data_IF_227113472914
#
_entry.id   IF_227113472914
#
_cell.length_a   1.000
_cell.length_b   1.000
_cell.length_c   1.000
_cell.angle_alpha   90.00
_cell.angle_beta   90.00
_cell.angle_gamma   90.00
#
_symmetry.space_group_name_H-M   'P 1'
#
loop_
_entity.id
_entity.type
_entity.pdbx_description
1 polymer ?
#
# COMPACT_ATOMS: atom_id res chain seq x y z
N UNK A 1 -28.66 -44.13 1.45
CA UNK A 1 -27.80 -43.48 0.13
C UNK A 1 -26.72 -41.91 0.66
N UNK A 2 -25.74 -42.31 -0.30
CA UNK A 2 -24.99 -41.03 0.15
C UNK A 2 -25.34 -39.53 -0.56
N UNK A 3 -25.89 -38.73 0.15
CA UNK A 3 -25.44 -37.35 -0.16
C UNK A 3 -24.27 -36.78 -0.32
N UNK A 4 -24.15 -36.88 -2.08
CA UNK A 4 -22.61 -36.06 -2.33
C UNK A 4 -22.38 -34.76 -1.57
N UNK A 5 -21.39 -34.18 -0.82
CA UNK A 5 -21.23 -33.29 -0.18
C UNK A 5 -20.77 -32.52 -1.70
N UNK A 6 -21.08 -31.75 -2.50
CA UNK A 6 -21.13 -30.57 -3.49
C UNK A 6 -19.71 -29.78 -2.82
N UNK A 7 -18.70 -29.88 -3.11
CA UNK A 7 -18.09 -28.55 -2.97
C UNK A 7 -18.50 -27.13 -3.00
N UNK A 8 -18.82 -26.35 -2.07
CA UNK A 8 -19.19 -25.40 -1.73
C UNK A 8 -18.00 -24.62 -2.63
N UNK A 9 -18.12 -23.97 -4.19
CA UNK A 9 -17.62 -22.21 -4.72
C UNK A 9 -17.22 -21.21 -3.43
N UNK A 10 -16.35 -21.04 -2.93
CA UNK A 10 -16.30 -19.99 -2.62
C UNK A 10 -16.77 -18.75 -3.43
N UNK A 11 -17.69 -18.39 -3.09
CA UNK A 11 -18.17 -17.00 -4.06
C UNK A 11 -17.35 -15.94 -3.22
N UNK A 12 -16.29 -15.26 -3.75
CA UNK A 12 -15.96 -14.51 -3.63
C UNK A 12 -16.09 -13.22 -3.08
N UNK A 13 -16.55 -13.08 -2.20
CA UNK A 13 -17.10 -11.61 -1.86
C UNK A 13 -16.25 -10.50 -2.05
N UNK A 14 -16.62 -9.90 -3.20
CA UNK A 14 -15.72 -9.24 -3.60
C UNK A 14 -16.39 -7.96 -2.72
N UNK A 15 -15.59 -7.19 -1.80
CA UNK A 15 -16.57 -5.75 -0.74
C UNK A 15 -17.31 -4.80 -2.25
N UNK A 16 -18.14 -4.18 -2.41
CA UNK A 16 -18.82 -3.25 -3.15
C UNK A 16 -18.10 -2.10 -3.31
N UNK A 17 -17.44 -2.09 -2.29
CA UNK A 17 -16.47 -0.69 -1.88
C UNK A 17 -15.00 -0.84 -1.77
N UNK A 18 -14.17 -1.00 -2.79
CA UNK A 18 -12.42 -0.88 -2.34
C UNK A 18 -11.66 -0.25 -2.08
N UNK A 19 -11.87 0.19 -1.02
CA UNK A 19 -10.95 1.66 -0.47
C UNK A 19 -9.77 1.15 -0.66
N UNK A 20 -9.05 1.72 -1.48
CA UNK A 20 -7.40 1.41 -1.64
C UNK A 20 -6.42 2.36 -1.18
N UNK A 21 -6.12 2.64 0.01
CA UNK A 21 -5.05 3.72 0.75
C UNK A 21 -3.86 3.24 0.09
N UNK A 22 -3.79 3.71 -1.23
CA UNK A 22 -1.88 4.53 -2.05
C UNK A 22 -2.42 5.57 -2.55
N UNK A 23 -1.81 6.41 -2.05
CA UNK A 23 -1.75 7.72 -2.49
C UNK A 23 -1.04 7.28 -3.62
N UNK A 24 -1.37 7.17 -4.92
CA UNK A 24 -0.31 6.50 -5.85
C UNK A 24 0.14 8.12 -6.63
N UNK A 25 1.17 8.48 -6.35
CA UNK A 25 1.49 9.33 -6.97
C UNK A 25 2.48 9.13 -8.67
N UNK A 26 1.77 8.23 -9.17
CA UNK A 26 1.86 8.23 -10.70
C UNK A 26 0.80 6.91 -11.07
N UNK A 27 -0.30 7.19 -11.09
CA UNK A 27 -1.07 6.68 -11.91
C UNK A 27 -1.00 6.91 -13.37
N UNK A 28 -0.07 5.30 -13.89
CA UNK A 28 -0.13 5.25 -15.21
C UNK A 28 -1.57 4.90 -15.53
N UNK A 29 -1.60 5.60 -17.31
CA UNK A 29 -2.89 5.39 -17.85
C UNK A 29 -3.51 4.10 -17.71
N UNK A 30 -2.67 3.22 -17.76
CA UNK A 30 -3.45 1.66 -17.51
C UNK A 30 -4.28 1.54 -16.61
N UNK A 31 -3.59 1.75 -15.30
CA UNK A 31 -4.25 1.28 -14.05
C UNK A 31 -5.01 2.27 -14.08
N UNK A 32 -5.39 3.28 -14.40
CA UNK A 32 -6.96 4.34 -14.77
C UNK A 32 -8.27 2.96 -15.46
N UNK A 33 -7.32 2.72 -16.63
CA UNK A 33 -7.92 2.28 -18.00
C UNK A 33 -8.89 0.63 -16.95
N UNK A 34 -8.19 -0.10 -16.07
CA UNK A 34 -8.45 -1.03 -15.28
C UNK A 34 -9.55 -0.39 -14.22
N UNK A 35 -9.15 0.53 -13.84
CA UNK A 35 -10.01 0.86 -12.65
C UNK A 35 -11.33 1.67 -12.88
N UNK A 36 -11.22 1.69 -14.65
CA UNK A 36 -12.66 2.55 -14.76
C UNK A 36 -13.32 1.50 -15.18
N UNK A 37 -12.91 0.32 -15.97
CA UNK A 37 -13.00 -0.62 -16.11
C UNK A 37 -14.16 -1.15 -15.24
N UNK A 38 -13.36 -1.49 -13.84
CA UNK A 38 -14.31 -2.33 -12.92
C UNK A 38 -15.08 -1.19 -12.11
N UNK A 39 -15.50 0.33 -12.41
CA UNK A 39 -16.44 1.20 -11.90
C UNK A 39 -17.59 0.64 -13.01
N UNK A 40 -17.28 0.89 -14.63
CA UNK A 40 -18.34 0.33 -15.35
C UNK A 40 -18.99 -1.16 -15.35
N UNK A 41 -18.20 -2.02 -14.26
CA UNK A 41 -18.70 -3.26 -13.79
C UNK A 41 -19.97 -3.04 -12.69
N UNK A 42 -20.01 -1.96 -12.38
CA UNK A 42 -21.03 -1.87 -11.18
C UNK A 42 -19.96 -1.64 -9.76
N UNK A 43 -18.60 -1.22 -9.92
CA UNK A 43 -17.92 -1.54 -8.33
C UNK A 43 -17.83 -0.16 -8.08
N UNK A 44 -18.01 0.17 -6.80
CA UNK A 44 -17.32 1.75 -6.73
C UNK A 44 -16.12 1.86 -6.23
N UNK A 45 -15.35 2.50 -7.23
CA UNK A 45 -13.71 3.23 -7.06
C UNK A 45 -13.77 4.39 -6.10
N UNK A 46 -12.69 4.32 -5.37
CA UNK A 46 -12.44 5.84 -5.24
C UNK A 46 -10.83 5.63 -4.86
N UNK A 47 -10.52 7.01 -4.96
CA UNK A 47 -9.20 7.01 -5.65
C UNK A 47 -8.38 8.52 -5.29
N UNK A 48 -7.52 8.62 -4.27
CA UNK A 48 -6.94 9.79 -4.59
C UNK A 48 -5.68 9.71 -5.36
N UNK A 49 -5.74 11.71 -6.25
CA UNK A 49 -4.77 12.04 -6.78
C UNK A 49 -3.99 12.99 -6.55
N UNK A 50 -2.57 13.10 -6.61
CA UNK A 50 -1.64 14.32 -6.25
C UNK A 50 -1.48 15.26 -7.10
N UNK A 51 -1.74 14.91 -8.67
CA UNK A 51 -1.39 15.64 -9.88
C UNK A 51 -1.78 14.86 -10.70
N UNK A 52 -3.23 14.81 -11.54
CA UNK A 52 -3.32 14.00 -13.02
C UNK A 52 -3.10 14.40 -14.26
N UNK A 53 -2.57 13.96 -14.86
CA UNK A 53 -2.27 14.31 -16.22
C UNK A 53 -3.81 14.49 -16.77
N UNK A 54 -3.56 15.62 -17.75
CA UNK A 54 -5.39 16.23 -18.20
C UNK A 54 -6.12 14.87 -18.77
N UNK A 55 -5.42 14.28 -19.65
CA UNK A 55 -5.84 13.04 -20.48
C UNK A 55 -6.80 12.05 -18.94
N UNK A 56 -5.99 11.59 -18.14
CA UNK A 56 -6.55 11.12 -16.97
C UNK A 56 -7.45 11.85 -16.31
N UNK A 57 -7.29 12.67 -16.33
CA UNK A 57 -8.56 13.78 -15.46
C UNK A 57 -10.20 13.37 -16.37
N UNK A 58 -9.73 13.43 -17.32
CA UNK A 58 -11.12 13.59 -18.32
C UNK A 58 -11.72 11.39 -17.85
N UNK A 59 -11.16 10.97 -17.29
CA UNK A 59 -11.42 9.33 -17.64
C UNK A 59 -12.35 9.35 -16.00
N UNK A 60 -12.54 10.39 -14.73
CA UNK A 60 -12.97 10.24 -14.07
C UNK A 60 -14.49 10.94 -14.16
N UNK A 61 -15.73 9.96 -13.28
CA UNK A 61 -16.40 9.92 -13.65
C UNK A 61 -17.28 11.26 -12.71
N UNK A 62 -16.68 11.69 -11.20
CA UNK A 62 -17.13 12.35 -10.23
C UNK A 62 -15.56 12.66 -10.06
N UNK A 63 -15.40 14.16 -9.69
CA UNK A 63 -13.97 14.22 -8.58
C UNK A 63 -14.21 15.22 -7.67
N UNK A 64 -13.46 14.80 -6.82
CA UNK A 64 -14.07 16.17 -5.42
C UNK A 64 -12.57 16.60 -4.92
N UNK A 65 -12.49 17.99 -5.16
CA UNK A 65 -11.73 18.76 -4.66
C UNK A 65 -11.87 19.12 -2.86
N UNK A 66 -10.59 19.17 -1.79
CA UNK A 66 -10.42 19.55 -0.46
C UNK A 66 -9.40 20.20 -0.71
N UNK A 67 -9.86 21.31 0.48
CA UNK A 67 -8.40 22.71 0.98
C UNK A 67 -8.87 22.39 2.21
N UNK A 68 -8.38 22.74 3.61
CA UNK A 68 -8.21 23.14 4.57
C UNK A 68 -9.01 22.29 5.33
N UNK A 69 -9.14 20.91 5.02
CA UNK A 69 -10.34 19.82 5.41
C UNK A 69 -11.78 20.18 5.19
N UNK A 70 -12.25 21.01 3.72
CA UNK A 70 -12.96 21.64 3.87
C UNK A 70 -13.72 20.96 2.22
N UNK A 71 -14.29 21.06 1.60
CA UNK A 71 -14.80 20.22 -0.09
C UNK A 71 -14.78 21.79 -0.17
N UNK A 72 -13.77 22.09 -1.55
CA UNK A 72 -14.10 23.14 -2.33
C UNK A 72 -14.83 22.63 -3.84
N UNK A 73 -14.91 21.33 -4.26
CA UNK A 73 -16.01 20.95 -5.25
C UNK A 73 -16.31 19.62 -5.36
N UNK A 74 -17.39 19.23 -5.27
CA UNK A 74 -17.52 17.46 -6.32
C UNK A 74 -18.21 17.88 -7.06
N UNK A 75 -18.24 17.31 -7.88
CA UNK A 75 -19.31 17.10 -9.13
C UNK A 75 -18.64 16.34 -10.50
N UNK A 76 -19.42 16.37 -11.64
CA UNK A 76 -18.62 16.21 -12.77
C UNK A 76 -17.08 16.99 -13.10
N UNK A 77 -16.43 16.66 -13.96
CA UNK A 77 -15.79 17.22 -14.72
C UNK A 77 -15.97 18.02 -15.47
N UNK A 78 -16.58 18.33 -16.19
CA UNK A 78 -17.55 19.31 -17.16
C UNK A 78 -18.16 20.21 -16.64
N UNK A 79 -18.59 20.08 -15.26
CA UNK A 79 -19.07 20.97 -14.47
C UNK A 79 -18.19 21.78 -13.53
N UNK A 80 -17.27 21.02 -13.45
CA UNK A 80 -15.85 21.83 -12.66
C UNK A 80 -15.51 23.50 -13.32
N UNK A 81 -15.39 23.21 -14.69
CA UNK A 81 -15.23 24.66 -15.36
C UNK A 81 -16.49 25.49 -15.36
N UNK A 82 -17.78 24.89 -15.40
CA UNK A 82 -18.62 25.79 -15.32
C UNK A 82 -18.87 26.79 -14.01
N UNK A 83 -18.42 25.91 -12.68
CA UNK A 83 -18.42 26.47 -11.05
C UNK A 83 -17.62 27.44 -11.20
N UNK A 84 -16.10 26.86 -11.18
CA UNK A 84 -15.42 28.10 -11.33
C UNK A 84 -15.62 28.93 -11.93
N UNK A 85 -15.96 29.00 -13.38
CA UNK A 85 -16.23 30.42 -13.59
C UNK A 85 -17.25 31.15 -13.25
N UNK A 86 -18.27 30.76 -12.60
CA UNK A 86 -19.33 31.15 -11.98
C UNK A 86 -18.94 32.26 -10.90
N UNK A 87 -18.01 31.80 -10.49
CA UNK A 87 -17.49 31.91 -8.96
C UNK A 87 -17.20 33.65 -9.44
N UNK A 88 -17.09 34.33 -10.55
CA UNK A 88 -17.39 35.80 -10.57
C UNK A 88 -15.75 36.36 -10.58
N UNK A 89 -14.55 35.58 -10.10
CA UNK A 89 -13.27 36.17 -10.66
C UNK A 89 -12.70 35.98 -11.29
N UNK A 90 -11.99 36.70 -12.23
CA UNK A 90 -11.20 36.32 -13.62
C UNK A 90 -10.07 35.36 -13.26
N UNK A 91 -9.67 35.36 -12.53
CA UNK A 91 -8.87 34.35 -11.84
C UNK A 91 -8.65 33.28 -11.18
N UNK A 92 -9.88 32.82 -11.22
CA UNK A 92 -10.44 31.47 -11.09
C UNK A 92 -11.48 30.53 -11.87
N UNK A 93 -11.63 31.93 -13.38
CA UNK A 93 -11.47 31.00 -14.15
C UNK A 93 -10.74 29.73 -15.06
N UNK A 94 -10.83 28.47 -15.58
CA UNK A 94 -9.74 27.60 -16.18
C UNK A 94 -9.46 28.11 -17.51
N UNK A 95 -7.90 28.32 -17.73
CA UNK A 95 -7.95 28.61 -19.09
C UNK A 95 -8.59 27.33 -19.97
N UNK A 96 -8.38 27.58 -21.36
CA UNK A 96 -8.49 26.51 -22.50
C UNK A 96 -7.14 26.13 -22.52
N UNK A 97 -5.99 26.42 -22.88
CA UNK A 97 -5.14 26.26 -23.12
C UNK A 97 -4.75 24.94 -21.85
N UNK A 98 -5.11 25.03 -20.51
CA UNK A 98 -4.64 24.82 -18.93
C UNK A 98 -5.23 23.30 -18.15
N UNK A 99 -4.69 22.80 -17.79
CA UNK A 99 -5.15 20.84 -17.45
C UNK A 99 -6.18 21.96 -16.28
N UNK A 100 -7.39 21.50 -16.09
CA UNK A 100 -8.29 22.06 -15.12
C UNK A 100 -8.22 21.33 -13.91
N UNK A 101 -7.36 20.40 -13.58
CA UNK A 101 -6.94 19.82 -12.73
C UNK A 101 -5.83 20.51 -11.56
N UNK A 102 -4.80 20.96 -12.49
CA UNK A 102 -3.88 21.68 -12.05
C UNK A 102 -4.06 23.33 -12.06
N UNK A 103 -5.07 23.67 -12.42
CA UNK A 103 -5.27 24.92 -11.94
C UNK A 103 -6.33 25.08 -10.91
N UNK A 104 -7.83 24.42 -10.88
CA UNK A 104 -7.76 24.17 -9.33
C UNK A 104 -7.34 23.98 -8.26
N UNK A 105 -6.41 22.90 -7.85
CA UNK A 105 -5.08 22.46 -7.19
C UNK A 105 -4.37 23.88 -6.75
N UNK A 106 -3.62 24.37 -7.79
CA UNK A 106 -2.81 25.80 -7.79
C UNK A 106 -3.88 26.92 -6.96
N UNK A 107 -4.87 27.07 -7.49
CA UNK A 107 -5.70 27.76 -6.22
C UNK A 107 -6.55 27.65 -4.90
N UNK A 108 -6.24 26.54 -4.81
CA UNK A 108 -6.56 25.46 -3.52
C UNK A 108 -5.16 25.46 -2.44
N UNK A 109 -4.39 25.93 -3.41
CA UNK A 109 -3.18 25.51 -2.18
C UNK A 109 -2.57 26.57 -1.41
N UNK A 110 -2.27 26.03 -0.48
CA UNK A 110 -2.02 26.81 0.92
C UNK A 110 -1.24 26.60 1.15
N UNK A 111 0.22 27.06 1.09
CA UNK A 111 1.88 27.24 1.48
C UNK A 111 1.96 27.60 3.09
N UNK A 112 2.91 27.13 3.68
CA UNK A 112 2.79 27.32 5.31
C UNK A 112 3.75 29.16 5.27
N UNK A 113 4.12 29.76 3.97
CA UNK A 113 4.76 30.79 4.02
C UNK A 113 3.38 31.51 3.96
N UNK A 114 2.20 31.47 3.53
CA UNK A 114 0.98 31.86 3.10
C UNK A 114 0.60 33.10 3.59
N UNK A 115 0.34 34.32 3.25
CA UNK A 115 -0.20 35.60 3.03
C UNK A 115 -1.84 34.68 3.13
N UNK A 116 -2.49 36.12 4.16
CA UNK A 116 -3.67 36.04 4.59
C UNK A 116 -4.58 35.67 3.41
N UNK A 117 -4.76 36.33 2.10
CA UNK A 117 -5.36 36.13 1.04
C UNK A 117 -5.27 34.95 0.60
N UNK A 118 -4.42 33.75 0.72
CA UNK A 118 -4.70 32.45 0.22
C UNK A 118 -5.85 31.90 1.08
N UNK A 119 -5.39 31.66 2.08
CA UNK A 119 -6.58 31.45 3.03
C UNK A 119 -8.41 32.00 2.63
N UNK A 120 -8.27 33.28 2.34
CA UNK A 120 -9.28 33.79 3.01
C UNK A 120 -10.18 33.41 1.18
N UNK A 121 -9.49 33.19 0.33
CA UNK A 121 -9.71 32.17 -0.86
C UNK A 121 -10.06 31.03 -0.97
N UNK A 122 -9.90 30.25 -0.64
CA UNK A 122 -9.82 29.11 0.06
C UNK A 122 -11.35 29.24 0.59
N UNK A 123 -11.24 29.79 1.33
CA UNK A 123 -12.36 30.15 2.53
C UNK A 123 -13.70 30.50 1.69
N UNK A 124 -13.38 31.38 1.06
CA UNK A 124 -14.79 32.01 -0.25
C UNK A 124 -14.98 31.02 -1.56
N UNK A 125 -14.09 30.08 -1.78
CA UNK A 125 -14.38 28.96 -2.77
C UNK A 125 -15.01 28.06 -2.02
N UNK A 126 -15.03 27.55 -1.14
CA UNK A 126 -15.49 26.36 -0.26
C UNK A 126 -16.93 27.09 0.21
N UNK A 127 -17.01 27.92 0.54
CA UNK A 127 -18.53 28.56 0.88
C UNK A 127 -18.99 29.09 -0.14
N UNK A 128 -19.18 29.92 -1.21
CA UNK A 128 -19.25 29.82 -2.54
C UNK A 128 -19.85 28.15 -2.81
N UNK A 129 -19.14 27.12 -2.69
CA UNK A 129 -19.23 25.98 -3.13
C UNK A 129 -20.81 25.20 -2.65
N UNK A 130 -20.81 25.34 -0.80
CA UNK A 130 -21.98 25.21 0.40
C UNK A 130 -22.62 25.71 -0.36
N UNK A 131 -22.94 27.10 -0.90
CA UNK A 131 -24.23 27.63 -0.94
C UNK A 131 -24.86 27.51 -2.08
N UNK A 132 -23.58 26.66 -3.11
CA UNK A 132 -24.37 26.51 -4.79
C UNK A 132 -24.96 25.10 -4.36
N UNK A 133 -25.95 24.73 -5.82
CA UNK A 133 -27.02 23.63 -6.10
C UNK A 133 -25.99 22.41 -6.12
N UNK A 134 -25.02 22.23 -6.02
CA UNK A 134 -23.97 21.13 -6.09
C UNK A 134 -23.53 20.80 -4.33
N UNK A 135 -23.65 21.82 -3.97
CA UNK A 135 -23.50 21.95 -2.25
C UNK A 135 -24.26 20.79 -1.75
N UNK A 136 -25.55 21.43 -2.11
CA UNK A 136 -26.96 21.12 -1.46
C UNK A 136 -27.17 19.59 -1.64
N UNK A 137 -27.12 19.13 -3.28
CA UNK A 137 -27.18 17.82 -3.98
C UNK A 137 -26.32 16.83 -2.92
N UNK A 138 -24.64 17.59 -2.76
CA UNK A 138 -23.65 16.49 -1.79
C UNK A 138 -24.26 16.48 -0.68
N UNK A 139 -25.26 17.56 0.04
CA UNK A 139 -25.58 17.06 1.62
C UNK A 139 -26.65 16.17 1.36
N UNK A 140 -27.63 16.25 0.71
CA UNK A 140 -28.61 15.38 0.30
C UNK A 140 -28.24 13.69 0.37
N UNK A 141 -27.27 13.77 -0.84
CA UNK A 141 -26.79 12.18 -0.95
C UNK A 141 -26.14 12.08 0.05
N UNK A 142 -25.39 12.68 0.44
CA UNK A 142 -24.45 12.31 2.02
C UNK A 142 -25.33 11.57 3.29
N UNK A 143 -26.88 12.94 3.71
CA UNK A 143 -27.85 11.98 4.38
C UNK A 143 -28.15 11.04 4.20
N UNK A 144 -28.57 10.73 2.71
CA UNK A 144 -29.42 9.52 2.48
C UNK A 144 -28.34 8.43 2.62
N UNK A 145 -27.41 8.51 2.47
CA UNK A 145 -26.08 7.53 2.37
C UNK A 145 -25.78 6.91 4.02
N UNK A 146 -26.08 8.12 5.39
CA UNK A 146 -25.96 7.95 6.27
C UNK A 146 -27.05 6.90 6.60
N UNK A 147 -28.24 7.46 6.67
CA UNK A 147 -29.40 6.63 7.54
C UNK A 147 -29.71 5.13 6.44
N UNK A 148 -28.91 5.06 5.31
CA UNK A 148 -28.86 3.92 4.56
C UNK A 148 -27.89 2.94 5.15
N UNK A 149 -26.26 3.67 5.40
CA UNK A 149 -25.72 2.54 5.85
C UNK A 149 -25.83 2.38 7.62
N UNK A 150 -26.77 3.19 8.36
CA UNK A 150 -26.78 2.63 9.69
C UNK A 150 -27.58 1.32 9.92
N UNK A 151 -28.89 1.32 8.54
CA UNK A 151 -29.92 0.48 8.65
C UNK A 151 -28.91 -0.76 8.23
N UNK A 152 -28.15 -0.62 7.19
CA UNK A 152 -27.50 -1.89 6.92
C UNK A 152 -26.44 -2.44 8.12
N UNK A 153 -25.79 -1.59 8.32
CA UNK A 153 -25.00 -1.74 9.74
C UNK A 153 -25.29 -2.74 10.81
N UNK A 154 -26.76 -2.56 11.27
CA UNK A 154 -27.51 -3.46 12.19
C UNK A 154 -27.33 -5.03 11.58
N UNK A 155 -27.54 -5.13 10.07
CA UNK A 155 -27.84 -6.69 9.36
C UNK A 155 -26.72 -6.90 9.28
N UNK A 156 -25.59 -6.47 9.12
CA UNK A 156 -24.14 -6.94 9.00
C UNK A 156 -23.81 -7.41 10.21
N UNK A 157 -23.79 -6.52 11.29
CA UNK A 157 -23.43 -6.39 12.51
C UNK A 157 -23.88 -7.83 12.99
N UNK A 158 -24.72 -8.05 12.91
CA UNK A 158 -25.36 -9.41 13.36
C UNK A 158 -24.39 -10.97 12.81
N UNK A 159 -23.93 -10.75 11.11
CA UNK A 159 -23.67 -11.85 10.02
C UNK A 159 -21.77 -11.52 9.95
N UNK A 160 -21.11 -10.32 10.53
CA UNK A 160 -19.82 -10.34 10.78
C UNK A 160 -19.41 -10.85 12.49
N UNK A 161 -20.23 -11.44 13.01
CA UNK A 161 -19.85 -12.03 14.15
C UNK A 161 -18.85 -13.06 14.06
N UNK A 162 -18.89 -13.74 13.22
CA UNK A 162 -17.65 -14.23 12.30
C UNK A 162 -16.36 -13.74 11.71
N UNK A 163 -15.33 -13.05 12.65
CA UNK A 163 -14.75 -12.09 11.92
C UNK A 163 -13.84 -12.66 11.28
N UNK A 164 -13.72 -14.09 10.09
CA UNK A 164 -12.64 -14.68 9.90
C UNK A 164 -14.03 -15.40 8.64
N UNK A 165 -13.53 -15.38 7.56
CA UNK A 165 -14.38 -16.03 6.44
C UNK A 165 -13.57 -17.76 6.02
N UNK A 166 -12.52 -18.05 7.33
CA UNK A 166 -12.11 -19.19 7.04
C UNK A 166 -11.21 -19.41 8.21
N UNK A 167 -11.64 -20.96 8.63
CA UNK A 167 -11.14 -21.90 9.80
C UNK A 167 -9.40 -21.20 9.91
N UNK A 168 -8.88 -21.52 11.48
CA UNK A 168 -7.71 -20.93 11.69
C UNK A 168 -6.92 -21.87 10.90
N UNK A 169 -7.07 -23.34 11.01
CA UNK A 169 -6.10 -24.50 10.60
C UNK A 169 -6.36 -24.28 8.98
N UNK A 170 -6.81 -23.82 8.24
CA UNK A 170 -6.74 -23.05 7.12
C UNK A 170 -6.02 -22.17 6.57
N UNK A 171 -6.47 -20.93 7.58
CA UNK A 171 -5.63 -20.02 7.70
C UNK A 171 -3.90 -20.42 7.88
N UNK A 172 -3.38 -21.16 8.69
CA UNK A 172 -2.28 -21.61 9.23
C UNK A 172 -1.67 -21.99 8.09
N UNK A 173 -2.32 -23.12 7.53
CA UNK A 173 -1.56 -23.52 6.16
C UNK A 173 -1.87 -22.52 5.03
N UNK A 174 -2.57 -22.04 4.92
CA UNK A 174 -2.64 -20.68 3.27
C UNK A 174 -1.20 -19.91 3.75
N UNK A 175 -1.16 -19.79 4.88
CA UNK A 175 0.23 -18.82 5.30
C UNK A 175 1.09 -19.10 5.21
N UNK A 176 1.67 -20.20 6.07
CA UNK A 176 2.72 -21.67 5.45
C UNK A 176 2.92 -21.77 4.58
N UNK A 177 2.06 -22.17 3.46
CA UNK A 177 2.63 -22.34 2.08
C UNK A 177 2.97 -21.20 1.45
N UNK A 178 2.02 -19.99 1.91
CA UNK A 178 2.20 -18.72 1.28
C UNK A 178 4.07 -18.57 1.23
N UNK A 179 4.29 -18.26 3.03
CA UNK A 179 5.43 -18.12 3.22
C UNK A 179 6.91 -18.58 2.74
N UNK A 180 6.73 -20.27 2.58
CA UNK A 180 7.52 -21.04 1.92
C UNK A 180 7.63 -20.81 0.64
N UNK A 181 6.60 -20.73 -0.40
CA UNK A 181 6.79 -20.71 -1.22
C UNK A 181 7.22 -18.62 -1.67
N UNK A 182 7.02 -17.71 -0.85
CA UNK A 182 8.00 -16.67 -1.44
C UNK A 182 9.51 -16.68 -0.59
N UNK A 183 9.54 -17.44 0.35
CA UNK A 183 11.15 -18.22 0.97
C UNK A 183 11.98 -18.82 -0.84
N UNK A 184 11.26 -19.88 -0.99
CA UNK A 184 12.16 -20.37 -1.75
C UNK A 184 12.51 -19.26 -3.50
N UNK A 185 11.43 -18.69 -3.68
CA UNK A 185 11.37 -17.80 -5.06
C UNK A 185 12.25 -16.72 -4.18
N UNK A 186 12.79 -16.33 -3.32
CA UNK A 186 14.17 -15.60 -3.15
C UNK A 186 15.28 -16.37 -2.52
N UNK A 187 15.96 -16.60 -3.82
CA UNK A 187 17.09 -17.35 -3.98
C UNK A 187 18.44 -16.52 -3.18
N UNK A 188 18.12 -15.26 -3.65
CA UNK A 188 19.36 -14.75 -2.72
C UNK A 188 19.40 -14.81 -1.00
N UNK A 189 18.06 -14.15 -0.41
CA UNK A 189 17.86 -14.17 0.62
C UNK A 189 18.26 -15.58 1.21
N UNK A 190 17.75 -16.55 0.49
CA UNK A 190 17.91 -18.02 0.55
C UNK A 190 19.48 -18.56 0.73
N UNK A 191 20.33 -17.72 -0.09
CA UNK A 191 21.80 -17.85 0.04
C UNK A 191 22.92 -17.58 1.03
N UNK A 192 22.33 -16.34 1.69
CA UNK A 192 22.59 -15.72 2.90
C UNK A 192 22.60 -16.09 3.96
N UNK A 193 21.26 -16.31 4.29
CA UNK A 193 20.66 -17.51 5.38
C UNK A 193 21.38 -18.98 5.33
N UNK A 194 22.28 -19.93 4.39
CA UNK A 194 22.61 -20.75 3.96
C UNK A 194 24.28 -20.67 4.28
N UNK A 195 24.80 -19.86 4.03
CA UNK A 195 26.16 -18.53 4.04
C UNK A 195 26.31 -18.58 5.56
N UNK A 196 25.28 -18.05 6.00
CA UNK A 196 25.36 -17.47 7.51
C UNK A 196 25.48 -18.32 8.49
N UNK A 197 24.93 -19.89 8.58
CA UNK A 197 24.65 -20.37 9.08
C UNK A 197 26.22 -21.52 9.10
N UNK A 198 26.42 -21.51 7.55
CA UNK A 198 27.63 -22.51 7.48
C UNK A 198 28.96 -21.69 7.70
N UNK A 199 29.27 -20.48 7.88
CA UNK A 199 30.25 -19.45 8.76
C UNK A 199 30.21 -19.58 10.10
N UNK A 200 29.03 -19.43 10.67
CA UNK A 200 28.51 -19.58 12.26
C UNK A 200 29.53 -20.82 12.58
N UNK A 201 29.04 -22.02 11.98
CA UNK A 201 29.12 -23.44 12.13
C UNK A 201 30.80 -23.69 12.34
N UNK A 202 31.16 -23.37 11.30
CA UNK A 202 33.23 -23.10 10.78
C UNK A 202 33.39 -22.47 12.10
N UNK A 203 33.60 -21.32 12.27
CA UNK A 203 33.83 -20.66 13.11
C UNK A 203 33.69 -21.09 14.66
N UNK A 204 32.53 -21.63 15.26
CA UNK A 204 32.64 -22.20 16.30
C UNK A 204 33.30 -23.56 17.03
N UNK A 205 33.42 -24.38 15.41
CA UNK A 205 34.15 -25.30 15.14
C UNK A 205 35.69 -25.52 15.18
N UNK A 206 36.13 -23.96 14.69
CA UNK A 206 37.35 -23.66 14.80
C UNK A 206 37.76 -23.34 16.20
N UNK A 207 36.95 -22.62 17.25
CA UNK A 207 36.87 -22.12 18.31
C UNK A 207 37.11 -23.55 19.63
N UNK A 208 35.96 -24.42 19.38
CA UNK A 208 36.23 -25.92 19.74
C UNK A 208 37.57 -26.33 19.84
N UNK A 209 37.94 -26.65 18.75
CA UNK A 209 39.27 -27.18 18.46
C UNK A 209 40.29 -26.70 19.09
N UNK A 210 40.37 -25.17 19.17
CA UNK A 210 41.43 -24.36 19.72
C UNK A 210 41.27 -24.10 21.29
N UNK A 211 40.37 -24.13 21.65
CA UNK A 211 40.32 -24.62 23.15
C UNK A 211 40.43 -26.26 23.59
N UNK A 212 39.90 -26.36 22.99
CA UNK A 212 40.56 -28.68 23.05
C UNK A 212 42.02 -28.70 22.78
N UNK A 213 42.53 -28.34 22.48
CA UNK A 213 44.00 -28.43 22.45
C UNK A 213 44.37 -28.26 23.54
N UNK A 214 44.98 -29.30 24.65
CA UNK A 214 45.39 -28.87 26.29
C UNK A 214 46.75 -28.60 25.76
N UNK A 215 47.35 -27.89 26.81
CA UNK A 215 48.55 -26.85 25.98
C UNK A 215 50.18 -28.21 26.52
N UNK A 216 49.45 -29.10 26.94
CA UNK A 216 50.44 -30.39 27.42
C UNK A 216 51.44 -31.53 26.37
N UNK A 217 50.91 -31.04 25.26
CA UNK A 217 51.23 -32.65 24.36
C UNK A 217 52.30 -32.32 23.25
N UNK A 218 52.58 -30.80 22.72
CA UNK A 218 53.46 -30.87 22.07
C UNK A 218 55.08 -30.73 22.50
N UNK A 219 55.46 -30.83 23.64
CA UNK A 219 56.54 -30.67 24.64
C UNK A 219 57.38 -31.93 24.19
N UNK A 220 56.61 -33.39 23.96
CA UNK A 220 57.23 -34.61 24.15
C UNK A 220 57.61 -35.77 22.99
N UNK A 221 57.31 -35.13 21.87
CA UNK A 221 57.43 -35.38 20.58
C UNK A 221 58.95 -34.94 19.53
N UNK A 222 59.10 -34.01 20.04
CA UNK A 222 60.29 -32.53 19.80
C UNK A 222 61.72 -33.44 20.67
N UNK A 223 61.43 -34.22 21.74
CA UNK A 223 62.75 -34.49 21.87
C UNK A 223 62.77 -36.13 21.58
N UNK A 224 61.81 -36.62 21.74
CA UNK A 224 61.83 -37.89 20.54
C UNK A 224 62.25 -37.58 19.40
N UNK A 225 62.46 -36.79 18.58
CA UNK A 225 62.86 -36.76 17.48
C UNK A 225 64.34 -36.17 16.82
N UNK A 226 64.82 -35.61 18.45
CA UNK A 226 65.88 -34.91 17.94
C UNK A 226 66.87 -36.05 19.09
N UNK A 227 66.70 -37.04 19.49
CA UNK A 227 67.56 -38.11 20.41
C UNK A 227 67.69 -39.22 19.29
N UNK A 228 66.74 -39.02 18.40
CA UNK A 228 66.90 -40.63 17.47
C UNK A 228 67.70 -39.66 16.17
N UNK A 229 67.99 -38.80 15.60
CA UNK A 229 68.42 -38.20 14.73
C UNK A 229 70.05 -38.32 15.07
N UNK A 230 70.43 -38.16 16.27
CA UNK A 230 71.66 -37.78 16.72
C UNK A 230 72.33 -39.43 17.07
N UNK A 231 71.67 -40.51 17.03
CA UNK A 231 72.43 -41.70 16.79
C UNK A 231 72.97 -41.99 15.63
N UNK A 232 72.63 -41.81 14.85
CA UNK A 232 72.12 -42.42 13.26
C UNK A 232 73.08 -42.25 12.13
N UNK A 233 74.08 -40.91 12.72
CA UNK A 233 75.30 -39.81 12.52
C UNK A 233 77.01 -40.94 13.41
N UNK A 234 77.18 -41.75 13.29
CA UNK A 234 78.11 -42.19 13.62
C UNK A 234 78.81 -42.92 13.00
N UNK A 235 80.04 -42.58 11.92
CA UNK A 235 81.29 -43.25 11.48
C UNK A 235 80.70 -44.16 9.93
N UNK A 236 81.51 -44.51 9.01
CA UNK A 236 81.87 -45.17 8.08
C UNK A 236 82.77 -46.41 8.76
#
# INVERSE_FOLDING_TARGET
MLATRSPSRCKRATPLCKFRERIIEILDWKVVTALRLMADKGKTVVTVIHQPGSQIFTMFHRVCFMALGKTAYHGTVKDLIKFFASLGDPTLRVPESYNPADHVIAKLSVSKDTTDEDVERVEFITAMFHESIMGDELRELIWAGSTKLEIHNEEEHERHKHRYAVSMCMQMNVLFRRAFLTTIRDPVLLQVRILQVVVSADLLTAHILCNDIPFPIAMQDAEKVFMIKSVSATAP
#
